data_IF_917862143225
#
_entry.id   IF_917862143225
#
_cell.length_a   1.000
_cell.length_b   1.000
_cell.length_c   1.000
_cell.angle_alpha   90.00
_cell.angle_beta   90.00
_cell.angle_gamma   90.00
#
_symmetry.space_group_name_H-M   'P 1'
#
loop_
_entity.id
_entity.type
_entity.pdbx_description
1 polymer ?
#
# COMPACT_ATOMS: atom_id res chain seq x y z
N UNK A 1 1.34 -8.01 4.04
CA UNK A 1 2.29 -8.68 2.91
C UNK A 1 3.44 -8.42 2.29
N UNK A 2 4.33 -9.02 1.96
CA UNK A 2 5.82 -8.82 1.53
C UNK A 2 5.81 -9.74 0.09
N UNK A 3 6.45 -9.16 -1.20
CA UNK A 3 6.73 -10.30 -2.47
C UNK A 3 8.18 -9.70 -2.43
N UNK A 4 9.10 -10.85 -2.76
CA UNK A 4 10.07 -10.83 -3.18
C UNK A 4 11.19 -12.22 -1.97
N UNK A 5 12.13 -11.94 -1.94
CA UNK A 5 13.20 -13.51 -1.45
C UNK A 5 12.64 -13.45 0.48
N UNK A 6 13.27 -14.80 0.32
CA UNK A 6 12.87 -15.22 1.88
C UNK A 6 13.59 -14.26 3.51
N UNK A 7 14.70 -13.42 2.68
CA UNK A 7 14.66 -12.02 3.65
C UNK A 7 13.57 -11.29 3.95
N UNK A 8 12.85 -11.25 3.08
CA UNK A 8 11.85 -10.42 3.48
C UNK A 8 10.94 -10.78 4.93
N UNK A 9 11.34 -12.27 5.43
CA UNK A 9 10.83 -12.40 6.51
C UNK A 9 11.23 -11.57 7.70
N UNK A 10 12.31 -10.94 7.50
CA UNK A 10 12.93 -9.76 8.54
C UNK A 10 11.84 -8.85 8.81
N UNK A 11 11.67 -8.05 7.37
CA UNK A 11 10.94 -6.54 7.61
C UNK A 11 9.22 -6.83 7.24
N UNK A 12 8.69 -8.35 7.64
CA UNK A 12 7.72 -8.65 8.02
C UNK A 12 7.60 -8.72 9.29
N UNK A 13 8.75 -9.03 9.97
CA UNK A 13 8.78 -9.26 11.50
C UNK A 13 8.57 -7.66 12.19
N UNK A 14 9.35 -6.62 11.37
CA UNK A 14 9.47 -5.12 12.21
C UNK A 14 8.04 -4.84 11.91
N UNK A 15 7.15 -5.04 10.85
CA UNK A 15 5.83 -4.44 10.26
C UNK A 15 4.85 -5.55 11.75
N UNK A 16 5.00 -6.61 12.17
CA UNK A 16 4.66 -7.39 13.08
C UNK A 16 5.00 -6.91 14.62
N UNK A 17 6.01 -6.31 15.13
CA UNK A 17 6.39 -5.71 15.99
C UNK A 17 5.74 -4.00 16.17
N UNK A 18 5.70 -3.67 15.20
CA UNK A 18 5.18 -2.23 14.50
C UNK A 18 3.30 -2.25 15.18
N UNK A 19 2.86 -3.69 14.88
CA UNK A 19 1.49 -3.65 15.35
C UNK A 19 0.79 -4.24 14.71
N UNK A 20 1.30 -4.83 13.18
CA UNK A 20 0.34 -5.89 12.34
C UNK A 20 -0.22 -7.17 13.33
N UNK A 21 -1.66 -7.62 12.78
CA UNK A 21 -2.00 -8.98 13.88
C UNK A 21 -1.46 -10.13 12.65
N UNK A 22 -0.97 -10.17 11.68
CA UNK A 22 0.07 -10.98 10.74
C UNK A 22 0.55 -10.70 9.63
N UNK A 23 1.26 -11.72 8.97
CA UNK A 23 1.74 -11.54 7.95
C UNK A 23 1.92 -12.69 6.79
N UNK A 24 2.00 -11.97 5.37
CA UNK A 24 2.24 -12.81 4.37
C UNK A 24 3.25 -12.98 3.63
N UNK A 25 4.22 -13.75 3.47
CA UNK A 25 5.14 -13.52 2.50
C UNK A 25 4.77 -14.44 0.99
N UNK A 26 4.70 -13.73 0.64
CA UNK A 26 4.93 -14.08 -1.54
C UNK A 26 6.49 -14.33 -1.81
N UNK A 27 7.11 -15.53 -1.22
CA UNK A 27 8.56 -15.69 -2.25
C UNK A 27 8.57 -15.88 -3.43
N UNK A 28 9.65 -15.08 -3.71
CA UNK A 28 9.98 -14.81 -5.28
C UNK A 28 11.45 -14.79 -5.36
N UNK A 29 12.41 -14.97 -6.08
CA UNK A 29 13.71 -15.21 -6.61
C UNK A 29 13.91 -14.96 -8.16
N UNK A 30 14.26 -14.00 -8.84
CA UNK A 30 14.26 -12.74 -8.37
C UNK A 30 12.80 -12.07 -8.20
N UNK A 31 13.54 -10.38 -7.30
CA UNK A 31 12.29 -9.77 -7.02
C UNK A 31 11.53 -9.48 -8.29
N UNK A 32 10.31 -9.41 -8.27
CA UNK A 32 9.53 -9.18 -9.53
C UNK A 32 9.48 -7.76 -9.87
N UNK A 33 9.21 -7.13 -11.82
CA UNK A 33 8.68 -5.56 -11.69
C UNK A 33 7.47 -5.78 -11.07
N UNK A 34 6.76 -4.11 -11.15
CA UNK A 34 6.11 -3.81 -10.13
C UNK A 34 4.27 -4.42 -10.75
N UNK A 35 4.31 -4.98 -11.91
CA UNK A 35 3.10 -5.06 -12.70
C UNK A 35 2.95 -7.05 -12.14
N UNK A 36 4.08 -7.24 -11.95
CA UNK A 36 3.97 -9.16 -11.41
C UNK A 36 3.36 -8.70 -9.65
N UNK A 37 4.65 -8.12 -9.09
CA UNK A 37 3.94 -7.95 -7.45
C UNK A 37 2.40 -7.34 -7.43
N UNK A 38 2.07 -6.34 -8.46
CA UNK A 38 0.61 -5.92 -8.34
C UNK A 38 -0.68 -7.05 -8.31
N UNK A 39 -0.27 -7.71 -9.69
CA UNK A 39 -1.16 -9.40 -9.94
C UNK A 39 -0.82 -10.36 -9.00
N UNK A 40 0.18 -10.64 -8.10
CA UNK A 40 0.49 -11.62 -6.60
C UNK A 40 -0.40 -10.60 -5.25
N UNK A 41 -0.69 -9.20 -5.40
CA UNK A 41 -1.14 -8.76 -4.27
C UNK A 41 -2.44 -9.05 -4.71
N UNK A 42 -3.16 -8.66 -5.75
CA UNK A 42 -4.34 -8.67 -6.10
C UNK A 42 -4.78 -9.93 -5.84
N UNK A 43 -4.03 -11.04 -5.90
CA UNK A 43 -4.40 -12.36 -5.63
C UNK A 43 -4.72 -12.67 -3.64
N UNK A 44 -3.97 -12.00 -3.07
CA UNK A 44 -4.27 -11.80 -2.01
C UNK A 44 -5.22 -11.00 -1.30
N UNK A 45 -5.78 -10.03 -2.42
CA UNK A 45 -6.81 -9.01 -1.98
C UNK A 45 -8.08 -10.18 -2.22
N UNK A 46 -7.78 -10.56 -2.98
CA UNK A 46 -9.29 -11.99 -3.67
C UNK A 46 -9.36 -12.97 -2.59
N UNK A 47 -8.39 -13.09 -1.73
CA UNK A 47 -8.39 -14.25 -0.53
C UNK A 47 -8.79 -13.73 0.26
N UNK A 48 -8.22 -12.20 1.12
CA UNK A 48 -8.10 -11.79 2.30
C UNK A 48 -9.45 -10.92 2.87
N UNK A 49 -9.48 -10.35 1.27
CA UNK A 49 -11.18 -9.51 1.29
C UNK A 49 -11.00 -8.27 1.75
N UNK A 50 -9.88 -7.59 2.05
CA UNK A 50 -9.91 -6.12 2.55
C UNK A 50 -10.64 -4.82 2.06
N UNK A 51 -10.81 -4.32 3.61
CA UNK A 51 -11.73 -2.99 3.00
C UNK A 51 -10.81 -1.91 2.50
N UNK A 52 -9.91 -1.83 2.48
CA UNK A 52 -8.64 -0.85 2.17
C UNK A 52 -7.56 -1.19 2.15
N UNK A 53 -6.47 -0.99 1.25
CA UNK A 53 -4.73 -1.46 0.77
C UNK A 53 -3.75 -0.77 0.81
N UNK A 54 -3.07 -0.55 1.59
CA UNK A 54 -1.97 1.19 2.26
C UNK A 54 -1.20 0.35 1.27
N UNK A 55 -0.04 1.00 1.17
CA UNK A 55 1.44 1.04 0.30
C UNK A 55 2.06 1.93 0.25
N UNK A 56 3.36 2.07 0.40
CA UNK A 56 4.09 3.35 -0.07
C UNK A 56 4.19 3.69 -1.52
N UNK A 57 4.06 5.15 -1.36
CA UNK A 57 4.36 5.70 -2.47
C UNK A 57 5.29 4.98 -3.70
N UNK A 58 6.44 4.84 -3.81
CA UNK A 58 7.45 4.31 -4.29
C UNK A 58 8.42 3.20 -3.56
N UNK A 59 8.91 2.34 -3.87
CA UNK A 59 10.19 1.45 -3.36
C UNK A 59 11.47 2.40 -3.68
N UNK A 60 12.45 2.71 -3.47
CA UNK A 60 13.55 3.42 -3.66
C UNK A 60 14.58 2.73 -4.28
N UNK A 61 14.20 1.46 -4.70
CA UNK A 61 15.32 0.63 -5.31
C UNK A 61 14.91 0.57 -7.10
N UNK A 62 13.32 0.87 -7.45
CA UNK A 62 12.96 0.44 -8.10
C UNK A 62 12.54 1.98 -8.89
N UNK A 63 11.93 3.02 -7.97
CA UNK A 63 12.05 4.48 -8.24
C UNK A 63 10.48 4.55 -9.22
N UNK A 64 9.86 3.62 -9.49
CA UNK A 64 8.71 3.42 -10.32
C UNK A 64 7.51 3.95 -10.03
N UNK A 65 7.30 4.03 -8.64
CA UNK A 65 5.52 4.81 -8.33
C UNK A 65 4.45 4.50 -9.73
N UNK A 66 4.67 2.75 -9.42
CA UNK A 66 3.79 2.07 -10.20
C UNK A 66 2.64 1.01 -9.32
N UNK A 67 2.99 0.26 -8.68
CA UNK A 67 2.52 -0.76 -7.98
C UNK A 67 1.22 -0.44 -7.29
N UNK A 68 1.00 0.49 -6.87
CA UNK A 68 -0.40 1.12 -6.07
C UNK A 68 -1.17 0.98 -7.03
N UNK A 69 -1.19 1.75 -7.88
CA UNK A 69 -1.98 2.42 -9.21
C UNK A 69 -2.25 0.77 -10.28
N UNK A 70 -1.41 0.56 -10.21
CA UNK A 70 -1.28 -0.94 -10.95
C UNK A 70 -2.50 -2.26 -10.63
N UNK A 71 -2.26 -2.00 -9.12
CA UNK A 71 -3.32 -2.66 -8.03
C UNK A 71 -4.61 -2.21 -8.30
N UNK A 72 -4.51 -0.53 -8.40
CA UNK A 72 -6.09 -0.66 -7.93
C UNK A 72 -6.74 -0.33 -9.22
N UNK A 73 -5.95 -0.45 -10.37
CA UNK A 73 -6.52 -1.09 -11.32
C UNK A 73 -7.65 -2.38 -12.08
N UNK A 74 -6.23 -3.23 -11.73
CA UNK A 74 -6.62 -4.63 -11.36
C UNK A 74 -7.78 -5.21 -10.57
N UNK A 75 -7.72 -4.41 -9.41
CA UNK A 75 -9.20 -5.17 -8.55
C UNK A 75 -10.48 -3.88 -9.29
N UNK A 76 -9.99 -3.18 -9.90
CA UNK A 76 -11.36 -1.92 -10.05
C UNK A 76 -11.51 -1.14 -9.02
N UNK A 77 -10.91 -0.55 -8.47
CA UNK A 77 -10.97 0.08 -7.03
C UNK A 77 -10.94 1.37 -7.06
N UNK A 78 -11.05 2.20 -6.47
CA UNK A 78 -10.76 3.70 -5.78
C UNK A 78 -9.35 3.74 -5.46
N UNK A 79 -8.79 5.03 -5.77
CA UNK A 79 -7.11 4.94 -5.52
C UNK A 79 -6.73 6.33 -4.87
N UNK A 80 -6.47 6.58 -3.87
CA UNK A 80 -5.72 8.10 -3.20
C UNK A 80 -4.54 7.37 -3.67
N UNK A 81 -3.29 8.36 -4.34
CA UNK A 81 -1.91 8.18 -4.50
C UNK A 81 -1.56 9.79 -3.48
N UNK A 82 -0.09 9.17 -3.17
CA UNK A 82 0.47 10.66 -2.42
C UNK A 82 0.03 11.37 -1.38
N UNK A 83 -0.98 10.31 -0.53
CA UNK A 83 -1.63 10.64 0.30
C UNK A 83 -0.64 11.27 1.77
N UNK A 84 -1.04 12.39 2.26
CA UNK A 84 -0.55 12.78 3.31
C UNK A 84 -1.67 13.10 4.61
N UNK A 85 -2.66 13.05 4.43
CA UNK A 85 -3.61 12.62 5.51
C UNK A 85 -4.69 11.43 5.02
N UNK A 86 -5.43 11.00 5.93
CA UNK A 86 -6.19 9.89 5.88
C UNK A 86 -7.16 9.85 7.03
N UNK A 87 -8.44 9.68 6.04
CA UNK A 87 -9.64 9.51 7.64
C UNK A 87 -10.60 8.83 6.91
N UNK A 88 -11.77 7.65 7.55
CA UNK A 88 -12.54 7.07 7.01
C UNK A 88 -13.41 7.41 7.81
N UNK A 89 -15.03 7.76 7.02
CA UNK A 89 -16.02 7.66 7.72
C UNK A 89 -17.19 7.00 6.93
N UNK A 90 -17.60 6.06 7.61
CA UNK A 90 -18.38 4.95 7.09
C UNK A 90 -18.14 4.34 6.00
N UNK A 91 -18.60 4.19 5.04
CA UNK A 91 -18.08 4.30 3.83
C UNK A 91 -17.08 4.67 2.51
N UNK A 92 -16.53 6.24 3.07
CA UNK A 92 -16.00 7.54 2.11
C UNK A 92 -14.90 6.85 2.97
N UNK A 93 -13.73 7.06 2.23
CA UNK A 93 -12.06 7.27 2.62
C UNK A 93 -11.98 8.71 2.39
N UNK A 94 -11.26 9.88 2.98
CA UNK A 94 -11.33 10.93 3.16
C UNK A 94 -9.84 10.83 2.65
N UNK A 95 -9.18 11.46 1.81
CA UNK A 95 -7.62 11.67 1.19
C UNK A 95 -7.40 12.72 0.89
N UNK A 96 -5.90 13.91 1.56
CA UNK A 96 -5.93 15.09 1.32
C UNK A 96 -4.06 14.27 0.80
N UNK A 97 -4.00 15.01 -0.15
CA UNK A 97 -3.02 14.45 -1.49
C UNK A 97 -1.63 15.76 -1.65
N UNK A 98 -0.15 15.14 -2.14
CA UNK A 98 0.26 15.75 -2.40
C UNK A 98 0.44 16.07 -4.01
N UNK A 99 0.11 16.99 -4.33
CA UNK A 99 0.06 17.36 -5.68
C UNK A 99 0.75 18.29 -5.61
N UNK A 100 1.45 18.69 -7.26
CA UNK A 100 1.83 20.11 -7.65
C UNK A 100 2.19 20.96 -7.40
N UNK A 101 0.62 21.96 -7.32
CA UNK A 101 0.39 22.74 -6.51
C UNK A 101 0.22 22.92 -5.27
N UNK A 102 0.08 21.79 -4.70
CA UNK A 102 -0.12 22.05 -3.29
C UNK A 102 -0.85 20.70 -2.59
N UNK A 103 -2.00 20.66 -2.10
CA UNK A 103 -2.32 19.83 -1.54
C UNK A 103 -4.14 19.82 -2.19
N UNK A 104 -4.44 18.28 -2.62
CA UNK A 104 -5.90 18.24 -3.02
C UNK A 104 -6.67 17.01 -2.37
N UNK A 105 -7.97 17.69 -1.67
CA UNK A 105 -8.67 17.01 -0.96
C UNK A 105 -9.21 15.88 -1.70
N UNK A 106 -9.85 14.67 -1.96
CA UNK A 106 -10.72 13.87 -2.71
C UNK A 106 -11.44 12.75 -1.64
N UNK A 107 -12.60 11.95 -2.26
CA UNK A 107 -13.33 11.52 -1.17
C UNK A 107 -13.83 10.31 -1.85
N UNK A 108 -13.33 8.86 -1.77
CA UNK A 108 -13.11 7.83 -2.19
C UNK A 108 -14.43 6.74 -1.79
N UNK A 109 -14.92 6.11 -2.62
CA UNK A 109 -15.40 5.02 -2.25
C UNK A 109 -14.92 3.70 -2.26
N UNK A 110 -15.24 3.36 -0.69
CA UNK A 110 -14.66 1.91 -0.18
C UNK A 110 -15.24 1.18 -0.80
N UNK A 111 -14.45 -0.08 -1.73
CA UNK A 111 -12.69 -0.14 -1.49
C UNK A 111 -11.99 0.59 -1.93
N UNK A 112 -11.09 0.73 -1.29
CA UNK A 112 -9.90 1.59 -1.96
C UNK A 112 -8.10 1.42 -1.89
N UNK A 113 -7.47 1.51 -2.41
CA UNK A 113 -6.11 1.46 -2.64
C UNK A 113 -5.39 2.98 -2.01
N UNK A 114 -4.43 2.97 -1.23
CA UNK A 114 -3.98 4.42 -0.91
C UNK A 114 -2.46 3.91 -0.69
N UNK A 115 -1.72 4.87 -1.92
CA UNK A 115 -0.29 4.90 -1.56
C UNK A 115 -0.06 6.69 -0.81
N UNK A 116 0.79 5.98 0.24
CA UNK A 116 1.31 7.14 1.40
C UNK A 116 2.43 7.56 0.75
N UNK A 117 2.42 9.38 1.18
CA UNK A 117 3.83 9.72 1.01
C UNK A 117 4.76 9.88 2.37
N UNK A 118 5.47 10.61 2.53
CA UNK A 118 6.43 10.76 3.66
C UNK A 118 5.88 11.51 5.23
N UNK A 119 5.16 12.18 4.05
CA UNK A 119 4.00 13.51 5.21
C UNK A 119 2.55 12.87 5.90
N UNK A 120 2.46 11.75 5.56
CA UNK A 120 1.54 11.25 6.01
C UNK A 120 1.12 10.53 7.80
N UNK A 121 2.47 10.69 8.53
CA UNK A 121 2.47 10.21 9.57
C UNK A 121 4.00 10.10 10.14
N UNK A 122 4.07 10.07 11.34
CA UNK A 122 6.31 9.46 11.63
C UNK A 122 5.75 8.09 12.29
N UNK A 123 6.74 7.37 11.55
CA UNK A 123 6.29 5.63 12.08
C UNK A 123 6.72 5.52 13.48
N UNK A 124 6.31 4.58 14.44
CA UNK A 124 6.54 4.36 15.82
C UNK A 124 7.68 3.37 15.81
N UNK A 125 8.42 3.42 16.91
CA UNK A 125 9.35 2.37 17.14
C UNK A 125 9.20 1.16 17.58
N UNK A 126 8.78 -0.42 17.12
CA UNK A 126 8.34 -1.22 17.86
C UNK A 126 9.49 -1.40 19.28
N UNK A 127 8.41 -1.86 20.05
CA UNK A 127 8.48 -1.66 21.57
C UNK A 127 8.93 -2.91 22.15
#
# INVERSE_FOLDING_TARGET
VAVGPSQGQETLRTGLAMGADRAILIETDPIPEPLAIAKLLKAVAEKEDPGMIILGKQAIDGDNNQTGQMLAGLLNWSIGSFVSKLSVEGSTVKVTREVDGGLENIDLAAPAVITVDLRLNEPRYAS
#
